data_IF_255332176609
#
_entry.id   IF_255332176609
#
_cell.length_a   1.000
_cell.length_b   1.000
_cell.length_c   1.000
_cell.angle_alpha   90.00
_cell.angle_beta   90.00
_cell.angle_gamma   90.00
#
_symmetry.space_group_name_H-M   'P 1'
#
loop_
_entity.id
_entity.type
_entity.pdbx_description
1 polymer ?
#
# COMPACT_ATOMS: atom_id res chain seq x y z
N UNK A 1 -11.58 -3.11 11.06
CA UNK A 1 -11.30 -3.89 9.80
C UNK A 1 -10.97 -2.50 8.70
N UNK A 2 -11.40 -2.03 7.92
CA UNK A 2 -10.94 -0.63 7.07
C UNK A 2 -10.88 0.26 8.00
N UNK A 3 -10.88 0.92 9.17
CA UNK A 3 -10.24 1.60 10.12
C UNK A 3 -8.45 1.47 10.68
N UNK A 4 -8.23 0.41 10.44
CA UNK A 4 -7.28 -0.12 10.35
C UNK A 4 -5.78 -0.02 8.80
N UNK A 5 -6.73 -0.39 7.61
CA UNK A 5 -5.92 0.02 6.34
C UNK A 5 -6.07 1.65 6.36
N UNK A 6 -7.26 2.79 6.97
CA UNK A 6 -6.94 3.58 6.40
C UNK A 6 -5.72 4.16 7.56
N UNK A 7 -5.98 3.82 8.34
CA UNK A 7 -4.58 4.39 9.49
C UNK A 7 -3.11 3.93 8.85
N UNK A 8 -2.91 2.85 8.44
CA UNK A 8 -2.00 1.99 8.10
C UNK A 8 -1.55 2.89 6.14
N UNK A 9 -2.32 3.45 6.13
CA UNK A 9 -1.92 4.50 4.75
C UNK A 9 -1.83 6.29 5.24
N UNK A 10 -2.34 6.30 6.32
CA UNK A 10 -2.06 7.81 6.86
C UNK A 10 -0.84 7.87 7.20
N UNK A 11 -0.19 6.63 8.05
CA UNK A 11 0.87 6.44 8.89
C UNK A 11 1.68 6.05 7.70
N UNK A 12 1.64 5.43 6.62
CA UNK A 12 3.08 5.70 5.54
C UNK A 12 2.61 7.07 4.76
N UNK A 13 2.06 7.44 4.52
CA UNK A 13 1.85 8.53 4.03
C UNK A 13 2.34 9.89 4.81
N UNK A 14 2.31 9.84 6.00
CA UNK A 14 3.02 11.08 6.91
C UNK A 14 4.72 10.70 6.90
N UNK A 15 5.31 8.87 6.91
CA UNK A 15 6.01 8.98 6.51
C UNK A 15 7.00 9.12 5.12
N UNK A 16 6.06 9.03 4.23
CA UNK A 16 6.50 9.54 2.59
C UNK A 16 7.06 11.26 2.68
N UNK A 17 6.41 11.66 3.15
CA UNK A 17 6.15 13.43 3.29
C UNK A 17 7.16 13.28 4.32
N UNK A 18 7.80 13.05 5.09
CA UNK A 18 8.73 13.06 6.16
C UNK A 18 10.56 12.58 4.87
N UNK A 19 10.26 11.67 4.21
CA UNK A 19 10.84 10.90 3.65
C UNK A 19 11.29 11.69 2.26
N UNK A 20 10.23 12.61 1.71
CA UNK A 20 10.52 13.84 0.79
C UNK A 20 11.35 14.97 1.01
N UNK A 21 11.45 14.89 1.80
CA UNK A 21 11.79 16.07 3.03
C UNK A 21 13.34 15.60 2.68
N UNK A 22 13.59 14.96 3.35
CA UNK A 22 14.90 14.27 3.13
C UNK A 22 15.50 14.01 2.07
N UNK A 23 14.35 13.52 1.14
CA UNK A 23 15.44 13.39 -0.62
C UNK A 23 16.04 14.67 -1.07
N UNK A 24 14.79 15.72 -0.78
CA UNK A 24 15.20 17.25 -1.27
C UNK A 24 16.75 17.46 -0.37
N UNK A 25 16.55 17.15 0.98
CA UNK A 25 18.09 17.70 1.47
C UNK A 25 18.98 17.01 0.69
N UNK A 26 19.03 15.41 -0.01
CA UNK A 26 19.94 14.54 -0.61
C UNK A 26 20.28 15.33 -1.81
N UNK A 27 19.09 15.85 -2.53
CA UNK A 27 19.19 16.53 -3.92
C UNK A 27 19.58 17.93 -3.63
N UNK A 28 19.96 18.20 -2.82
CA UNK A 28 20.58 19.88 -2.06
C UNK A 28 22.03 20.04 -3.30
N UNK A 29 22.47 21.05 -3.25
CA UNK A 29 23.72 21.45 -4.12
C UNK A 29 24.59 21.06 -2.70
N UNK A 30 25.95 20.09 -2.69
CA UNK A 30 26.88 19.54 -1.84
C UNK A 30 26.16 18.25 -0.71
N UNK A 31 24.71 17.77 -1.16
CA UNK A 31 24.30 16.81 -0.25
C UNK A 31 24.68 15.25 -1.18
N UNK A 32 24.94 14.31 -0.46
CA UNK A 32 24.85 13.01 -0.88
C UNK A 32 24.57 12.46 -2.03
N UNK A 33 24.42 11.74 -2.48
CA UNK A 33 23.87 11.15 -3.92
C UNK A 33 22.51 10.27 -3.34
N UNK A 34 21.58 10.44 -3.76
CA UNK A 34 20.67 9.54 -3.82
C UNK A 34 20.75 8.35 -4.84
N UNK A 35 20.25 7.21 -3.94
CA UNK A 35 20.18 5.51 -4.70
C UNK A 35 18.66 6.02 -5.42
N UNK A 36 18.81 4.88 -6.13
CA UNK A 36 17.22 4.39 -7.07
C UNK A 36 16.64 3.65 -5.92
N UNK A 37 17.04 3.01 -4.90
CA UNK A 37 16.10 2.53 -4.20
C UNK A 37 15.63 3.75 -2.92
N UNK A 38 15.99 4.74 -2.77
CA UNK A 38 15.63 5.49 -1.93
C UNK A 38 14.66 6.28 -2.81
N UNK A 39 14.52 6.79 -3.56
CA UNK A 39 13.53 7.23 -4.87
C UNK A 39 12.34 5.90 -4.83
N UNK A 40 12.86 4.89 -5.39
CA UNK A 40 12.16 3.82 -5.38
C UNK A 40 10.90 3.34 -4.01
N UNK A 41 11.84 3.41 -3.12
CA UNK A 41 11.28 2.78 -1.88
C UNK A 41 10.10 4.58 -1.50
N UNK A 42 10.33 5.64 -1.44
CA UNK A 42 9.50 6.49 -1.38
C UNK A 42 8.58 6.46 -2.43
N UNK A 43 8.58 6.54 -3.36
CA UNK A 43 7.25 6.23 -4.31
C UNK A 43 6.61 5.27 -4.19
N UNK A 44 6.71 3.72 -3.36
CA UNK A 44 6.10 2.76 -3.18
C UNK A 44 5.88 3.47 -1.99
N UNK A 45 5.63 3.81 -0.79
CA UNK A 45 5.54 4.20 -0.02
C UNK A 45 3.85 5.33 -0.14
N UNK A 46 4.16 6.34 -0.64
CA UNK A 46 3.50 7.37 -1.09
C UNK A 46 2.28 6.84 -1.82
N UNK A 47 2.20 5.62 -3.14
CA UNK A 47 1.44 5.05 -3.57
C UNK A 47 0.48 4.26 -2.98
N UNK A 48 1.44 3.38 -2.56
CA UNK A 48 0.57 2.19 -1.27
C UNK A 48 -0.15 2.85 -0.19
N UNK A 49 -0.04 3.78 0.22
CA UNK A 49 -0.27 5.33 1.18
C UNK A 49 -1.50 5.33 0.84
N UNK A 50 -1.78 5.84 -0.34
CA UNK A 50 -2.96 6.58 -0.67
C UNK A 50 -4.26 5.28 -0.94
N UNK A 51 -3.65 4.15 -1.61
CA UNK A 51 -4.48 3.31 -1.78
C UNK A 51 -4.98 2.14 -0.46
N UNK A 52 -4.21 2.47 0.16
CA UNK A 52 -4.33 1.64 1.64
C UNK A 52 -5.76 2.67 2.08
N UNK A 53 -5.78 3.89 2.09
CA UNK A 53 -6.41 5.19 2.40
C UNK A 53 -8.06 4.86 1.19
N UNK A 54 -7.92 4.93 0.14
CA UNK A 54 -9.02 5.24 -0.99
C UNK A 54 -9.47 3.26 -0.62
N UNK A 55 -9.26 2.00 -0.63
CA UNK A 55 -9.11 0.93 -0.78
C UNK A 55 -10.13 0.65 0.81
N UNK A 56 -9.50 1.33 2.13
CA UNK A 56 -9.75 1.84 3.38
C UNK A 56 -11.54 1.92 3.31
N UNK A 57 -11.30 2.96 2.64
CA UNK A 57 -13.13 4.02 2.54
C UNK A 57 -13.80 2.44 1.09
N UNK A 58 -13.61 2.11 0.21
CA UNK A 58 -14.31 1.22 -0.26
C UNK A 58 -14.64 0.08 0.32
N UNK A 59 -13.49 -0.63 1.00
CA UNK A 59 -14.45 -1.90 1.47
C UNK A 59 -15.32 -1.99 2.06
N UNK A 60 -15.61 -0.89 3.31
CA UNK A 60 -17.15 -0.67 3.56
C UNK A 60 -18.40 -1.28 2.81
N UNK A 61 -18.38 -0.95 1.28
CA UNK A 61 -19.21 -0.61 0.23
C UNK A 61 -18.91 -2.41 -0.60
N UNK A 62 -17.91 -2.88 -0.10
CA UNK A 62 -17.53 -4.48 -0.86
C UNK A 62 -18.83 -5.71 -0.14
N UNK A 63 -19.26 -6.95 -0.70
CA UNK A 63 -20.00 -7.59 -0.36
C UNK A 63 -18.67 -8.62 0.54
N UNK A 64 -17.83 -8.39 0.35
CA UNK A 64 -16.40 -9.40 1.17
C UNK A 64 -16.61 -9.07 2.97
N UNK A 65 -16.70 -10.30 3.41
CA UNK A 65 -17.29 -10.77 4.82
C UNK A 65 -16.33 -12.16 5.18
N UNK A 66 -15.87 -11.84 6.91
CA UNK A 66 -15.24 -12.96 7.18
C UNK A 66 -13.70 -12.97 6.65
N UNK A 67 -13.11 -14.83 6.25
CA UNK A 67 -11.96 -14.68 6.08
C UNK A 67 -11.33 -14.16 4.43
N UNK A 68 -12.41 -13.39 3.72
CA UNK A 68 -11.83 -12.77 2.44
C UNK A 68 -11.86 -11.26 2.66
N UNK A 69 -12.76 -10.67 3.42
CA UNK A 69 -12.26 -9.35 4.26
C UNK A 69 -11.36 -9.01 4.90
N UNK A 70 -10.56 -10.20 5.48
CA UNK A 70 -9.19 -10.24 6.58
C UNK A 70 -8.26 -10.26 5.52
N UNK A 71 -8.37 -11.01 4.69
CA UNK A 71 -7.35 -11.18 3.80
C UNK A 71 -7.06 -10.17 2.85
N UNK A 72 -8.16 -9.31 2.46
CA UNK A 72 -8.01 -8.12 1.51
C UNK A 72 -7.33 -7.32 2.53
N UNK A 73 -7.63 -6.89 3.82
CA UNK A 73 -7.30 -6.16 4.49
C UNK A 73 -5.96 -6.12 4.89
N UNK A 74 -5.27 -7.46 5.78
CA UNK A 74 -4.31 -7.54 5.77
C UNK A 74 -3.09 -8.20 5.21
N UNK A 75 -3.75 -8.69 4.19
CA UNK A 75 -2.54 -8.54 3.06
C UNK A 75 -2.05 -7.38 2.37
N UNK A 76 -3.66 -6.61 2.62
CA UNK A 76 -2.37 -5.39 1.59
C UNK A 76 -1.62 -4.66 2.66
N UNK A 77 -1.80 -4.41 3.86
CA UNK A 77 -1.15 -3.70 4.92
C UNK A 77 0.06 -4.41 5.21
N UNK A 78 -0.13 -5.61 5.41
CA UNK A 78 1.99 -6.30 5.16
C UNK A 78 2.14 -6.00 3.52
N UNK A 79 1.65 -5.83 2.48
CA UNK A 79 2.35 -5.90 1.20
C UNK A 79 2.77 -4.18 1.16
N UNK A 80 2.09 -3.50 1.82
CA UNK A 80 2.16 -1.93 1.61
C UNK A 80 3.62 -1.47 2.55
N UNK A 81 3.92 -2.49 3.84
CA UNK A 81 4.96 -2.04 4.86
C UNK A 81 6.25 -2.89 4.08
N UNK A 82 6.13 -4.25 3.57
CA UNK A 82 7.03 -5.01 3.25
C UNK A 82 7.65 -5.04 1.81
N UNK A 83 6.60 -4.49 1.03
CA UNK A 83 7.24 -3.90 -0.09
C UNK A 83 8.35 -2.82 -0.52
N UNK A 84 7.87 -1.49 0.22
CA UNK A 84 9.15 -0.90 0.51
C UNK A 84 10.28 -0.57 0.80
N UNK A 85 9.99 -1.66 2.06
CA UNK A 85 11.17 -2.29 3.10
C UNK A 85 11.71 -3.53 2.09
N UNK A 86 11.34 -3.95 1.30
CA UNK A 86 12.80 -4.71 0.64
C UNK A 86 12.97 -4.13 -0.51
N UNK A 87 12.16 -3.34 -1.15
CA UNK A 87 13.19 -2.38 -1.85
C UNK A 87 14.51 -1.31 -1.37
N UNK A 88 14.24 -1.08 0.02
CA UNK A 88 15.26 -0.17 0.81
C UNK A 88 16.36 -1.26 1.22
N UNK A 89 15.80 -2.48 1.59
CA UNK A 89 17.06 -3.51 2.04
C UNK A 89 17.79 -4.24 1.03
N UNK A 90 17.52 -4.21 -0.33
CA UNK A 90 17.97 -4.01 -1.67
C UNK A 90 19.64 -3.67 -1.01
N UNK A 91 19.61 -2.02 -0.75
CA UNK A 91 21.18 -1.60 -0.57
C UNK A 91 21.94 -2.36 0.32
N UNK A 92 21.54 -2.97 1.15
CA UNK A 92 22.39 -3.49 2.06
C UNK A 92 22.40 -5.36 1.77
N UNK A 93 21.66 -6.24 1.48
CA UNK A 93 21.22 -7.25 1.30
C UNK A 93 20.37 -7.29 -0.42
N UNK A 94 21.13 -7.33 -1.51
CA UNK A 94 20.23 -7.80 -2.49
C UNK A 94 19.52 -9.06 -2.82
N UNK A 95 20.19 -10.26 -2.43
CA UNK A 95 18.67 -11.27 -2.85
C UNK A 95 17.29 -10.86 -2.09
N UNK A 96 17.39 -9.76 -0.83
CA UNK A 96 16.11 -9.73 -0.62
C UNK A 96 15.16 -9.22 -1.16
N UNK A 97 15.49 -8.66 -2.44
CA UNK A 97 14.63 -7.82 -3.40
C UNK A 97 14.08 -9.26 -4.11
N UNK A 98 14.07 -10.60 -4.53
CA UNK A 98 13.30 -11.43 -5.09
C UNK A 98 11.92 -11.76 -3.95
N UNK A 99 11.93 -11.01 -2.79
CA UNK A 99 10.89 -11.42 -1.77
C UNK A 99 9.71 -10.43 -2.02
N UNK A 100 10.46 -9.24 -2.83
CA UNK A 100 9.15 -8.06 -3.47
C UNK A 100 8.25 -8.71 -4.17
N UNK A 101 8.59 -10.07 -4.96
CA UNK A 101 7.37 -10.53 -5.45
C UNK A 101 6.15 -11.15 -5.03
N UNK A 102 6.56 -11.73 -3.98
CA UNK A 102 5.63 -12.16 -2.70
C UNK A 102 4.91 -11.13 -1.97
N UNK A 103 5.47 -9.64 -2.25
CA UNK A 103 4.76 -8.93 -1.20
C UNK A 103 3.82 -8.02 -2.64
N UNK A 104 4.38 -7.83 -3.75
CA UNK A 104 3.70 -7.45 -4.97
C UNK A 104 2.22 -8.70 -5.38
N UNK A 105 2.39 -10.15 -5.34
CA UNK A 105 1.31 -10.93 -5.59
C UNK A 105 0.42 -10.85 -4.01
N UNK A 106 0.74 -10.31 -2.92
CA UNK A 106 0.16 -10.31 -1.76
C UNK A 106 -0.51 -9.43 -2.29
N UNK A 107 -0.81 -8.27 -2.54
CA UNK A 107 -1.43 -6.82 -3.27
C UNK A 107 -2.04 -6.83 -3.86
N UNK A 108 -1.57 -7.53 -5.26
CA UNK A 108 -1.98 -8.13 -6.22
C UNK A 108 -3.88 -9.16 -5.65
N UNK A 109 -3.72 -10.13 -4.65
CA UNK A 109 -4.73 -11.02 -4.44
C UNK A 109 -5.57 -10.01 -3.47
N UNK A 110 -5.29 -9.31 -2.78
CA UNK A 110 -5.82 -8.19 -1.86
C UNK A 110 -7.15 -7.44 -2.97
N UNK A 111 -6.08 -6.68 -4.00
CA UNK A 111 -7.14 -5.99 -4.80
C UNK A 111 -7.97 -6.40 -5.47
N UNK A 112 -7.63 -7.40 -6.22
CA UNK A 112 -8.31 -8.82 -6.77
C UNK A 112 -9.17 -8.97 -5.94
N UNK A 113 -9.31 -9.19 -4.42
CA UNK A 113 -10.34 -9.60 -3.62
C UNK A 113 -11.50 -8.41 -3.36
N UNK A 114 -11.14 -6.92 -3.45
CA UNK A 114 -11.38 -6.02 -3.24
C UNK A 114 -12.45 -5.40 -4.37
N UNK A 115 -11.83 -5.30 -5.64
CA UNK A 115 -12.63 -5.28 -6.80
C UNK A 115 -13.06 -6.78 -6.67
N UNK A 116 -13.62 -7.79 -6.57
CA UNK A 116 -14.63 -9.02 -6.74
C UNK A 116 -15.64 -8.32 -5.68
N UNK A 117 -15.57 -8.15 -4.47
CA UNK A 117 -16.39 -8.07 -3.81
C UNK A 117 -17.06 -6.25 -4.38
N UNK A 118 -16.61 -5.65 -5.19
CA UNK A 118 -17.01 -4.67 -5.49
C UNK A 118 -17.81 -4.90 -6.45
N UNK A 119 -17.89 -5.64 -7.24
CA UNK A 119 -18.62 -6.25 -8.65
C UNK A 119 -19.79 -6.93 -8.17
N UNK A 120 -19.65 -7.83 -6.62
CA UNK A 120 -20.53 -8.33 -6.46
C UNK A 120 -21.16 -8.15 -5.07
N UNK A 121 -20.94 -6.53 -4.85
CA UNK A 121 -22.36 -6.13 -4.00
C UNK A 121 -23.00 -5.64 -4.90
N UNK A 122 -24.46 -5.98 -4.33
CA UNK A 122 -25.59 -5.74 -4.48
C UNK A 122 -25.70 -4.05 -4.54
N UNK A 123 -25.66 -3.03 -5.78
CA UNK A 123 -25.83 -1.69 -5.78
C UNK A 123 -27.81 -1.48 -5.35
N UNK A 124 -28.00 -1.85 -4.27
CA UNK A 124 -28.99 -1.34 -3.50
C UNK A 124 -29.72 0.23 -3.90
N UNK A 125 -29.64 0.10 -5.21
CA UNK A 125 -30.47 1.10 -5.98
C UNK A 125 -31.63 1.58 -4.83
N UNK A 126 -32.36 2.07 -4.93
CA UNK A 126 -33.82 2.87 -4.09
C UNK A 126 -34.75 1.95 -5.01
N UNK A 127 -35.13 1.19 -4.33
CA UNK A 127 -36.38 0.83 -5.14
C UNK A 127 -37.25 1.72 -5.19
N UNK A 128 -37.14 1.92 -6.80
CA UNK A 128 -38.45 3.19 -7.23
C UNK A 128 -39.59 2.72 -7.31
N UNK A 129 -39.99 2.82 -6.23
CA UNK A 129 -41.59 2.49 -5.11
C UNK A 129 -43.11 3.57 -6.20
#
# INVERSE_FOLDING_TARGET
MSRALRTSGYVALTIQMLWGIYNVYLLSPGGPDITGALVGGHAHFGVLGILAVVTGLAIERTSLTGTSRSVAVWGFIVGQWLLPATVLMEMVMPPLLITAYLWGALLTVSMGLVAWGTITADDGGPALG
#
